data_IF_916450730711
#
_entry.id   IF_916450730711
#
_cell.length_a   1.000
_cell.length_b   1.000
_cell.length_c   1.000
_cell.angle_alpha   90.00
_cell.angle_beta   90.00
_cell.angle_gamma   90.00
#
_symmetry.space_group_name_H-M   'P 1'
#
loop_
_entity.id
_entity.type
_entity.pdbx_description
1 polymer ?
#
# COMPACT_ATOMS: atom_id res chain seq x y z
N UNK A 1 -1.01 86.60 -35.38
CA UNK A 1 -0.73 85.45 -35.65
C UNK A 1 -0.74 84.40 -34.78
N UNK A 2 -1.46 83.45 -34.02
CA UNK A 2 -0.84 81.96 -33.79
C UNK A 2 0.21 82.34 -32.54
N UNK A 3 -0.25 81.31 -31.43
CA UNK A 3 0.42 80.71 -30.13
C UNK A 3 -0.06 79.34 -29.93
N UNK A 4 0.89 78.52 -30.32
CA UNK A 4 1.20 77.19 -30.20
C UNK A 4 0.91 76.69 -28.92
N UNK A 5 0.12 75.65 -28.39
CA UNK A 5 0.05 75.13 -27.23
C UNK A 5 0.62 73.82 -27.47
N UNK A 6 1.43 73.27 -26.88
CA UNK A 6 1.58 71.94 -26.77
C UNK A 6 0.63 71.34 -25.75
N UNK A 7 0.00 70.20 -25.63
CA UNK A 7 -0.72 69.31 -24.28
C UNK A 7 -0.14 67.92 -24.64
N UNK A 8 0.78 67.57 -23.41
CA UNK A 8 1.23 66.72 -23.16
C UNK A 8 0.32 65.56 -22.53
N UNK A 9 -0.20 64.30 -22.93
CA UNK A 9 -1.33 63.55 -22.33
C UNK A 9 -0.33 62.22 -22.13
N UNK A 10 -0.36 62.13 -20.48
CA UNK A 10 0.53 61.04 -19.95
C UNK A 10 -0.87 60.17 -19.95
N UNK A 11 -0.76 58.77 -20.18
CA UNK A 11 -1.60 57.37 -19.99
C UNK A 11 -0.67 56.64 -18.52
N UNK A 12 -1.40 56.46 -17.79
CA UNK A 12 -1.12 55.43 -16.67
C UNK A 12 -1.41 54.49 -16.90
N UNK A 13 -1.29 53.80 -17.57
CA UNK A 13 -1.47 51.95 -17.34
C UNK A 13 -1.56 51.74 -15.58
N UNK A 14 -2.42 51.61 -14.89
CA UNK A 14 -2.99 50.63 -14.07
C UNK A 14 -3.21 48.97 -14.25
N UNK A 15 -2.12 48.40 -14.06
CA UNK A 15 -1.87 46.95 -13.64
C UNK A 15 -2.68 46.35 -12.60
N UNK A 16 -4.43 46.39 -12.87
CA UNK A 16 -5.15 45.73 -11.84
C UNK A 16 -4.32 43.76 -11.35
N UNK A 17 -3.38 44.08 -10.13
CA UNK A 17 -3.29 42.89 -9.60
C UNK A 17 -4.31 42.12 -9.15
N UNK A 18 -4.94 41.08 -10.20
CA UNK A 18 -6.48 40.91 -9.32
C UNK A 18 -5.53 39.60 -8.30
N UNK A 19 -5.97 39.89 -7.36
CA UNK A 19 -5.52 38.49 -5.99
C UNK A 19 -6.50 37.71 -6.49
N UNK A 20 -6.22 36.18 -6.68
CA UNK A 20 -7.19 35.13 -6.86
C UNK A 20 -7.93 35.09 -5.33
N UNK A 21 -9.65 35.12 -5.45
CA UNK A 21 -9.93 35.54 -3.86
C UNK A 21 -10.48 33.88 -3.50
N UNK A 22 -10.60 33.41 -1.86
CA UNK A 22 -10.81 31.84 -1.55
C UNK A 22 -11.59 30.85 -2.30
N UNK A 23 -12.85 31.74 -3.29
CA UNK A 23 -14.25 30.84 -3.75
C UNK A 23 -13.43 30.61 -5.32
N UNK A 24 -12.38 31.45 -6.08
CA UNK A 24 -12.08 31.13 -6.80
C UNK A 24 -10.86 29.72 -6.93
N UNK A 25 -10.15 29.49 -5.67
CA UNK A 25 -9.32 28.32 -5.19
C UNK A 25 -9.98 27.22 -4.96
N UNK A 26 -11.12 27.19 -4.41
CA UNK A 26 -12.26 26.18 -4.24
C UNK A 26 -12.92 26.03 -5.76
N UNK A 27 -13.32 26.79 -6.56
CA UNK A 27 -14.03 26.61 -7.75
C UNK A 27 -12.93 25.72 -8.73
N UNK A 28 -11.86 26.20 -9.21
CA UNK A 28 -10.15 26.04 -9.69
C UNK A 28 -10.30 24.08 -9.00
N UNK A 29 -9.90 23.97 -7.60
CA UNK A 29 -10.11 22.62 -7.14
C UNK A 29 -11.10 21.61 -7.94
N UNK A 30 -12.32 22.03 -7.59
CA UNK A 30 -13.63 21.34 -8.30
C UNK A 30 -13.61 20.76 -9.79
N UNK A 31 -12.98 21.95 -10.28
CA UNK A 31 -13.06 21.60 -11.58
C UNK A 31 -11.83 20.45 -11.95
N UNK A 32 -10.66 20.92 -11.66
CA UNK A 32 -9.58 19.44 -11.31
C UNK A 32 -9.75 17.59 -10.78
N UNK A 33 -10.73 17.83 -9.73
CA UNK A 33 -11.17 16.56 -9.18
C UNK A 33 -12.27 16.17 -10.07
N UNK A 34 -12.29 16.84 -11.22
CA UNK A 34 -13.73 16.27 -12.30
C UNK A 34 -12.12 15.39 -13.39
N UNK A 35 -11.34 15.60 -13.53
CA UNK A 35 -10.90 14.66 -14.33
C UNK A 35 -10.78 13.13 -14.34
N UNK A 36 -10.54 12.64 -15.39
CA UNK A 36 -11.51 10.97 -15.96
C UNK A 36 -10.36 10.56 -16.88
N UNK A 37 -10.19 9.01 -17.14
CA UNK A 37 -9.64 8.47 -18.05
C UNK A 37 -9.72 8.53 -19.01
N UNK A 38 -8.79 8.57 -19.98
CA UNK A 38 -9.33 8.91 -21.84
C UNK A 38 -9.10 10.30 -22.01
N UNK A 39 -8.69 10.88 -21.09
CA UNK A 39 -8.63 12.82 -21.19
C UNK A 39 -9.86 13.63 -20.79
N UNK A 40 -11.15 12.84 -20.40
CA UNK A 40 -12.35 13.38 -19.98
C UNK A 40 -11.75 14.61 -18.72
N UNK A 41 -12.57 15.75 -19.09
CA UNK A 41 -11.90 16.88 -18.19
C UNK A 41 -10.57 17.18 -18.28
N UNK A 42 -9.65 17.13 -19.02
CA UNK A 42 -8.26 17.53 -19.17
C UNK A 42 -7.98 18.60 -19.37
N UNK A 43 -8.91 19.44 -20.53
CA UNK A 43 -8.71 20.85 -21.07
C UNK A 43 -9.18 21.72 -19.90
N UNK A 44 -10.94 21.30 -19.02
CA UNK A 44 -11.12 22.15 -18.00
C UNK A 44 -10.07 22.08 -16.54
N UNK A 45 -9.13 20.93 -16.65
CA UNK A 45 -8.30 20.97 -15.42
C UNK A 45 -7.08 21.74 -15.62
N UNK A 46 -6.88 21.92 -16.98
CA UNK A 46 -5.60 22.26 -17.35
C UNK A 46 -5.58 24.59 -17.19
N UNK A 47 -7.10 24.56 -17.87
CA UNK A 47 -6.78 25.73 -17.52
C UNK A 47 -7.11 26.03 -15.78
N UNK A 48 -7.87 25.48 -15.05
CA UNK A 48 -7.67 25.88 -13.82
C UNK A 48 -6.84 25.42 -12.94
N UNK A 49 -5.86 24.70 -13.24
CA UNK A 49 -4.51 24.51 -12.85
C UNK A 49 -3.97 25.90 -12.93
N UNK A 50 -3.96 26.16 -14.59
CA UNK A 50 -3.13 27.77 -15.13
C UNK A 50 -3.87 28.99 -14.04
N UNK A 51 -4.79 28.90 -13.82
CA UNK A 51 -5.57 29.78 -13.08
C UNK A 51 -5.31 29.76 -11.40
N UNK A 52 -5.33 28.25 -11.04
CA UNK A 52 -4.72 28.27 -9.47
C UNK A 52 -3.51 28.40 -9.31
N UNK A 53 -2.55 28.41 -10.13
CA UNK A 53 -1.22 28.14 -9.94
C UNK A 53 -0.88 30.02 -9.89
N UNK A 54 -1.75 30.71 -10.06
CA UNK A 54 -1.37 32.19 -9.91
C UNK A 54 -1.77 32.72 -8.30
N UNK A 55 -2.64 32.03 -7.51
CA UNK A 55 -2.86 32.01 -5.93
C UNK A 55 -1.79 32.24 -5.19
N UNK A 56 -2.22 33.55 -4.27
CA UNK A 56 -1.04 33.48 -3.37
C UNK A 56 -1.01 32.16 -2.34
N UNK A 57 0.00 32.16 -1.27
CA UNK A 57 0.56 31.18 -0.23
C UNK A 57 -1.05 30.49 0.34
N UNK A 58 -1.68 31.29 0.12
CA UNK A 58 -3.39 31.18 1.56
C UNK A 58 -3.76 30.11 0.83
N UNK A 59 -3.57 29.10 -0.71
CA UNK A 59 -4.05 28.35 -1.09
C UNK A 59 -3.92 27.14 -1.22
N UNK A 60 -2.42 26.92 -0.36
CA UNK A 60 -1.51 25.52 0.18
C UNK A 60 -2.08 24.57 0.72
N UNK A 61 -2.98 25.07 1.79
CA UNK A 61 -3.61 24.26 2.44
C UNK A 61 -4.83 23.64 2.03
N UNK A 62 -5.68 24.44 1.51
CA UNK A 62 -7.08 24.19 0.42
C UNK A 62 -6.37 22.80 -0.07
N UNK A 63 -5.62 23.33 -1.11
CA UNK A 63 -4.53 22.36 -2.05
C UNK A 63 -4.42 20.86 -1.68
N UNK A 64 -3.98 21.15 -0.21
CA UNK A 64 -3.42 20.08 -0.28
C UNK A 64 -4.78 19.02 1.00
N UNK A 65 -5.39 19.49 1.20
CA UNK A 65 -6.87 18.50 1.53
C UNK A 65 -7.67 18.15 0.66
N UNK A 66 -7.68 19.00 -0.26
CA UNK A 66 -8.60 18.18 -1.87
C UNK A 66 -8.12 17.33 -2.28
N UNK A 67 -6.68 16.60 -1.57
CA UNK A 67 -5.80 15.44 -2.07
C UNK A 67 -7.23 14.25 -1.76
N UNK A 68 -8.15 14.27 -0.24
CA UNK A 68 -8.83 13.49 0.22
C UNK A 68 -10.53 14.09 -1.04
N UNK A 69 -10.40 12.30 -1.24
CA UNK A 69 -11.36 12.02 -2.38
C UNK A 69 -10.82 12.02 -3.71
N UNK A 70 -9.54 12.78 -4.27
CA UNK A 70 -8.77 13.51 -5.37
C UNK A 70 -8.78 11.81 -6.19
N UNK A 71 -9.10 11.23 -7.23
CA UNK A 71 -8.44 10.35 -7.96
C UNK A 71 -7.24 10.33 -8.33
N UNK A 72 -6.34 9.17 -9.11
CA UNK A 72 -4.90 9.74 -8.92
C UNK A 72 -4.18 10.63 -10.49
N UNK A 73 -5.31 10.76 -11.22
CA UNK A 73 -5.44 11.82 -12.16
C UNK A 73 -4.92 13.16 -11.61
N UNK A 74 -6.51 13.47 -11.00
CA UNK A 74 -6.23 14.67 -10.09
C UNK A 74 -5.75 15.24 -9.59
N UNK A 75 -5.14 14.17 -8.65
CA UNK A 75 -4.18 14.25 -7.61
C UNK A 75 -2.85 14.95 -8.11
N UNK A 76 -2.27 14.19 -9.39
CA UNK A 76 -0.81 14.74 -10.16
C UNK A 76 -1.37 16.14 -11.00
N UNK A 77 -2.30 16.62 -11.06
CA UNK A 77 -2.73 17.94 -11.22
C UNK A 77 -2.47 19.03 -10.40
N UNK A 78 -3.25 18.70 -9.20
CA UNK A 78 -3.27 19.59 -8.00
C UNK A 78 -1.62 19.10 -7.39
N UNK A 79 -0.85 18.41 -7.06
CA UNK A 79 1.02 18.74 -7.00
C UNK A 79 1.36 19.69 -7.57
N UNK A 80 1.19 19.48 -9.07
CA UNK A 80 2.10 20.51 -9.85
C UNK A 80 1.47 22.24 -9.15
N UNK A 81 0.16 22.56 -9.13
CA UNK A 81 -0.13 23.43 -8.95
C UNK A 81 0.75 23.77 -7.25
N UNK A 82 0.27 23.10 -6.83
CA UNK A 82 0.95 23.05 -5.10
C UNK A 82 2.67 23.57 -5.00
N UNK A 83 2.82 22.90 -6.05
CA UNK A 83 4.41 22.87 -6.21
C UNK A 83 5.23 24.64 -6.84
N UNK A 84 3.98 24.64 -7.80
CA UNK A 84 4.27 26.07 -8.26
C UNK A 84 3.76 27.40 -7.39
N UNK A 85 2.76 27.06 -6.39
CA UNK A 85 2.35 28.15 -5.61
C UNK A 85 3.53 28.18 -4.48
N UNK A 86 3.93 27.21 -3.82
CA UNK A 86 4.98 26.40 -2.67
C UNK A 86 6.07 27.39 -3.42
N UNK A 87 6.88 26.84 -4.38
CA UNK A 87 8.34 27.46 -4.70
C UNK A 87 8.28 29.19 -4.99
N UNK A 88 6.63 29.81 -5.04
CA UNK A 88 7.16 31.30 -5.30
C UNK A 88 6.70 31.63 -3.59
N UNK A 89 6.24 30.94 -2.57
CA UNK A 89 6.01 31.07 -1.53
C UNK A 89 7.14 31.25 -0.54
N UNK A 90 8.40 29.65 -1.27
CA UNK A 90 9.64 30.39 -0.74
C UNK A 90 10.13 31.13 -0.81
N UNK A 91 10.49 31.70 -2.30
CA UNK A 91 10.98 32.71 -3.00
C UNK A 91 11.24 33.82 -2.11
N UNK A 92 9.44 34.22 -1.49
CA UNK A 92 9.16 35.45 -1.09
C UNK A 92 9.11 35.25 0.45
N UNK A 93 9.70 34.34 1.18
CA UNK A 93 9.86 33.82 2.51
C UNK A 93 8.47 34.17 2.88
N UNK A 94 7.25 33.60 2.51
CA UNK A 94 5.83 33.84 2.93
C UNK A 94 5.00 32.34 2.98
N UNK A 95 6.24 30.89 2.97
CA UNK A 95 5.10 30.08 3.36
C UNK A 95 5.34 29.50 4.75
N UNK A 96 3.94 28.74 4.67
CA UNK A 96 2.87 29.12 6.08
C UNK A 96 3.53 27.71 7.13
N UNK A 97 5.04 28.06 7.14
CA UNK A 97 5.72 26.61 7.87
C UNK A 97 4.83 26.03 9.45
N UNK A 98 4.21 27.12 10.15
CA UNK A 98 3.46 26.25 10.90
C UNK A 98 2.06 25.37 10.68
N UNK A 99 1.20 26.05 9.42
CA UNK A 99 0.07 25.05 9.27
C UNK A 99 0.47 24.29 8.51
N UNK A 100 1.71 24.34 7.37
CA UNK A 100 2.49 22.90 7.38
C UNK A 100 2.16 22.11 8.15
N UNK A 101 3.24 22.15 9.28
CA UNK A 101 3.76 21.10 10.41
C UNK A 101 2.34 20.56 11.11
N UNK A 102 1.51 21.26 11.32
CA UNK A 102 -0.23 21.30 11.92
C UNK A 102 -0.62 20.04 10.79
N UNK A 103 -0.55 20.63 9.71
CA UNK A 103 -1.78 19.60 8.75
C UNK A 103 -0.35 17.83 8.61
N UNK A 104 1.31 18.04 8.36
CA UNK A 104 2.07 17.04 8.79
C UNK A 104 1.14 16.32 9.53
N UNK A 105 1.22 16.66 10.97
CA UNK A 105 0.84 16.19 12.38
C UNK A 105 -0.59 14.94 12.64
N UNK A 106 -1.79 16.22 11.62
CA UNK A 106 -2.60 15.18 11.39
C UNK A 106 -2.93 13.80 10.99
N UNK A 107 -3.01 12.63 11.53
CA UNK A 107 -2.94 11.56 10.55
C UNK A 107 -4.08 11.28 10.14
N UNK A 108 -5.40 12.06 10.14
CA UNK A 108 -6.68 12.15 9.21
C UNK A 108 -6.49 12.55 7.74
N UNK A 109 -5.62 13.21 7.28
CA UNK A 109 -5.02 13.67 6.18
C UNK A 109 -4.84 12.74 5.33
N UNK A 110 -4.64 13.54 4.06
CA UNK A 110 -4.39 12.05 2.93
C UNK A 110 -2.81 11.71 2.49
N UNK A 111 -2.48 10.36 3.20
CA UNK A 111 -0.80 10.45 3.02
C UNK A 111 -0.01 11.08 2.56
N UNK A 112 -0.29 11.06 1.04
CA UNK A 112 0.57 11.76 -0.20
C UNK A 112 0.49 12.83 -0.04
N UNK A 113 -0.94 13.93 0.25
CA UNK A 113 -0.73 15.43 1.00
C UNK A 113 0.35 15.22 2.20
N UNK A 114 0.49 15.02 3.26
CA UNK A 114 1.01 14.89 4.22
C UNK A 114 2.61 14.81 3.93
N UNK A 115 3.02 13.92 2.68
CA UNK A 115 4.52 13.59 2.45
C UNK A 115 4.61 15.13 1.56
N UNK A 116 3.75 15.35 0.64
CA UNK A 116 4.46 16.62 -0.17
C UNK A 116 4.39 18.22 0.72
N UNK A 117 3.35 18.37 1.54
CA UNK A 117 4.02 18.97 3.22
C UNK A 117 5.23 19.16 3.31
N UNK A 118 5.10 17.73 4.02
CA UNK A 118 6.87 17.83 4.63
C UNK A 118 7.66 18.14 3.74
N UNK A 119 7.79 17.45 2.76
CA UNK A 119 8.88 17.83 1.62
C UNK A 119 9.42 18.77 1.38
N UNK A 120 7.77 19.88 1.22
CA UNK A 120 8.20 21.03 1.06
C UNK A 120 8.48 22.48 2.60
N UNK A 121 7.72 22.09 3.96
CA UNK A 121 8.49 22.36 4.85
C UNK A 121 10.31 22.68 4.74
N UNK A 122 10.67 20.61 4.74
CA UNK A 122 11.94 20.90 4.69
C UNK A 122 13.11 21.50 3.97
N UNK A 123 12.47 22.28 3.09
CA UNK A 123 13.09 22.97 1.90
C UNK A 123 13.86 24.17 2.85
N UNK A 124 12.71 25.09 3.77
CA UNK A 124 13.16 26.38 4.52
C UNK A 124 13.35 26.11 5.72
N UNK A 125 13.09 24.65 6.83
CA UNK A 125 13.59 24.32 7.87
C UNK A 125 13.98 22.87 7.94
N UNK A 126 14.76 22.57 7.42
CA UNK A 126 15.75 21.39 7.41
C UNK A 126 15.52 20.80 9.21
N UNK A 127 15.65 21.05 10.39
CA UNK A 127 14.93 21.38 11.58
C UNK A 127 13.67 20.37 12.21
N UNK A 128 12.92 20.30 10.83
CA UNK A 128 11.69 19.92 10.77
C UNK A 128 11.87 18.50 10.61
N UNK A 129 12.71 18.09 10.30
CA UNK A 129 13.07 16.20 10.23
C UNK A 129 13.19 16.18 11.30
N UNK A 130 14.36 15.99 12.44
CA UNK A 130 14.58 15.90 13.72
C UNK A 130 12.78 16.05 14.49
N UNK A 131 12.49 17.03 14.31
CA UNK A 131 11.13 17.77 15.05
C UNK A 131 10.04 16.39 14.86
N UNK A 132 9.82 15.96 14.01
CA UNK A 132 8.18 15.39 13.03
C UNK A 132 9.07 14.09 13.59
N UNK A 133 10.02 13.55 12.52
CA UNK A 133 10.07 12.30 11.90
C UNK A 133 10.27 11.42 12.68
N UNK A 134 10.62 11.45 14.58
CA UNK A 134 10.59 10.62 15.80
C UNK A 134 9.54 9.96 15.86
N UNK A 135 8.10 10.84 15.87
CA UNK A 135 6.92 10.50 16.29
C UNK A 135 6.11 9.82 15.13
N UNK A 136 6.81 9.30 14.11
CA UNK A 136 6.09 8.97 12.59
C UNK A 136 6.61 7.53 12.66
N UNK A 137 7.02 6.66 13.35
CA UNK A 137 7.34 5.34 13.26
C UNK A 137 6.13 4.43 13.17
N UNK A 138 4.99 4.44 13.83
CA UNK A 138 3.67 4.02 13.59
C UNK A 138 3.03 4.74 12.56
N UNK A 139 2.97 5.65 11.79
CA UNK A 139 2.19 6.73 10.96
C UNK A 139 1.54 5.56 9.95
N UNK A 140 0.08 6.23 9.76
CA UNK A 140 -0.09 5.58 8.66
C UNK A 140 0.13 6.34 7.61
N UNK A 141 0.98 7.06 7.31
CA UNK A 141 1.79 7.39 6.24
C UNK A 141 2.95 6.80 6.08
N UNK A 142 2.82 5.33 4.88
CA UNK A 142 4.28 4.66 4.52
C UNK A 142 5.60 5.49 4.26
N UNK A 143 5.52 6.77 3.76
CA UNK A 143 6.60 7.42 3.41
C UNK A 143 7.56 8.15 4.72
N UNK A 144 6.39 8.81 5.71
CA UNK A 144 6.86 9.31 6.72
C UNK A 144 7.33 8.01 7.84
N UNK A 145 6.56 7.05 7.95
CA UNK A 145 7.18 6.21 8.41
C UNK A 145 8.50 5.31 8.21
N UNK A 146 8.25 5.52 6.91
CA UNK A 146 10.00 4.79 6.38
C UNK A 146 10.93 5.52 6.96
N UNK A 147 10.81 7.10 6.55
CA UNK A 147 11.98 8.16 7.31
C UNK A 147 12.01 7.65 8.95
N UNK A 148 11.33 7.04 9.36
CA UNK A 148 11.42 7.06 11.15
C UNK A 148 12.07 5.97 11.11
N UNK A 149 11.37 4.64 10.95
CA UNK A 149 12.23 3.50 10.84
C UNK A 149 13.97 3.65 10.13
N UNK A 150 14.01 4.09 8.95
CA UNK A 150 15.02 4.70 8.45
C UNK A 150 16.55 5.67 9.64
N UNK A 151 16.01 6.18 10.17
CA UNK A 151 16.22 7.14 11.16
C UNK A 151 17.08 6.10 12.77
N UNK A 152 16.07 5.04 13.13
CA UNK A 152 16.30 3.99 13.93
C UNK A 152 17.31 3.32 13.03
N UNK A 153 17.51 2.62 12.10
CA UNK A 153 17.88 1.76 11.54
C UNK A 153 19.78 2.15 11.99
N UNK A 154 19.63 3.76 11.43
CA UNK A 154 21.27 5.06 11.17
C UNK A 154 21.49 5.06 12.80
N UNK A 155 20.64 4.84 13.67
CA UNK A 155 20.74 5.25 15.03
C UNK A 155 21.47 4.07 15.61
N UNK A 156 21.45 2.76 15.21
CA UNK A 156 21.43 1.42 15.31
C UNK A 156 22.77 0.91 15.01
N UNK A 157 22.74 1.24 13.71
CA UNK A 157 24.06 1.06 12.95
C UNK A 157 25.29 1.79 13.65
N UNK A 158 25.33 2.80 14.17
CA UNK A 158 25.93 3.85 15.08
C UNK A 158 26.42 3.38 16.42
N UNK A 159 25.52 2.59 17.07
CA UNK A 159 25.47 2.64 18.31
C UNK A 159 26.46 0.94 18.11
N UNK A 160 25.91 0.30 17.35
CA UNK A 160 26.92 -1.04 16.74
C UNK A 160 28.14 -0.59 16.87
N UNK A 161 28.54 0.38 15.77
CA UNK A 161 30.09 0.68 16.03
C UNK A 161 30.62 1.26 17.00
N UNK A 162 29.85 1.88 17.67
CA UNK A 162 30.54 1.96 19.27
C UNK A 162 30.57 1.01 20.32
N UNK A 163 30.41 -0.13 19.90
CA UNK A 163 30.61 -1.40 20.38
C UNK A 163 29.40 -1.46 21.54
N UNK A 164 28.10 -0.65 21.51
CA UNK A 164 26.97 -0.49 22.38
C UNK A 164 25.97 -1.32 21.82
N UNK A 165 26.36 -2.66 21.96
CA UNK A 165 25.49 -3.84 21.77
C UNK A 165 23.91 -3.37 22.01
N UNK A 166 23.66 -3.54 23.38
CA UNK A 166 22.41 -3.65 24.18
C UNK A 166 21.45 -2.79 23.30
N UNK A 167 21.88 -1.46 23.34
CA UNK A 167 21.44 -0.09 22.75
C UNK A 167 21.37 -0.17 21.14
N UNK A 168 22.02 -0.70 20.66
CA UNK A 168 22.04 -1.04 19.51
C UNK A 168 20.92 -2.15 18.63
N UNK A 169 20.81 -2.90 19.96
CA UNK A 169 19.47 -4.23 19.84
C UNK A 169 18.75 -3.34 20.12
N UNK A 170 18.17 -2.65 21.12
CA UNK A 170 16.38 -1.90 21.41
C UNK A 170 16.56 -1.23 20.32
N UNK A 171 17.57 -0.37 19.66
CA UNK A 171 17.12 0.66 18.54
C UNK A 171 16.65 -0.09 17.30
N UNK A 172 17.10 -0.94 16.73
CA UNK A 172 16.91 -2.19 15.91
C UNK A 172 15.37 -2.85 16.33
N UNK A 173 15.32 -2.72 17.19
CA UNK A 173 13.73 -3.97 18.03
C UNK A 173 12.96 -2.82 17.82
N UNK A 174 12.94 -1.52 18.20
CA UNK A 174 12.20 -0.38 17.60
C UNK A 174 11.86 0.15 16.78
N UNK A 175 13.02 -0.04 15.43
CA UNK A 175 12.71 0.40 14.04
C UNK A 175 11.90 -1.02 13.45
N UNK A 176 12.20 -1.92 14.13
CA UNK A 176 11.10 -3.08 13.56
C UNK A 176 9.84 -3.25 13.74
N UNK A 177 9.41 -2.33 14.75
CA UNK A 177 7.86 -2.12 15.10
C UNK A 177 7.27 -1.24 14.02
N UNK A 178 7.45 0.08 13.11
CA UNK A 178 7.42 0.44 12.53
C UNK A 178 7.91 -0.02 10.91
N UNK A 179 8.64 -0.83 10.65
CA UNK A 179 9.07 -1.18 9.23
C UNK A 179 7.74 -2.25 8.80
N UNK A 180 8.18 -2.01 7.36
CA UNK A 180 6.92 -2.55 6.88
C UNK A 180 7.82 -3.08 4.96
N UNK A 181 8.55 -2.21 4.97
CA UNK A 181 9.27 -2.52 3.41
C UNK A 181 10.11 -3.60 3.31
N UNK A 182 10.46 -4.34 2.80
CA UNK A 182 10.70 -5.86 2.56
C UNK A 182 13.04 -5.17 2.80
N UNK A 183 13.15 -3.86 2.15
CA UNK A 183 14.72 -4.13 2.47
C UNK A 183 14.80 -2.95 3.89
N UNK A 184 13.70 -2.50 4.30
CA UNK A 184 14.72 -2.05 5.76
C UNK A 184 13.95 -3.35 6.74
N UNK A 185 13.40 -4.37 6.32
CA UNK A 185 13.40 -5.46 7.25
C UNK A 185 14.04 -6.44 7.31
N UNK A 186 14.80 -6.22 6.13
CA UNK A 186 15.87 -7.29 5.91
C UNK A 186 17.13 -6.30 6.88
N UNK A 187 17.40 -4.96 6.34
CA UNK A 187 18.21 -4.37 7.10
C UNK A 187 18.09 -4.32 8.55
N UNK A 188 17.22 -4.51 9.28
CA UNK A 188 16.97 -4.80 10.82
C UNK A 188 17.29 -5.93 11.23
N UNK A 189 16.71 -6.94 10.77
CA UNK A 189 16.67 -8.13 10.93
C UNK A 189 18.49 -9.39 10.64
N UNK A 190 18.72 -8.71 10.11
CA UNK A 190 19.94 -9.18 9.38
C UNK A 190 20.91 -8.69 11.02
N UNK A 191 21.10 -7.59 11.13
CA UNK A 191 21.84 -7.59 12.56
C UNK A 191 21.07 -8.12 13.97
N UNK A 192 19.95 -8.04 13.82
CA UNK A 192 19.33 -8.71 15.01
C UNK A 192 19.48 -10.16 15.63
N UNK A 193 19.52 -11.16 14.33
CA UNK A 193 19.94 -12.31 14.50
C UNK A 193 21.33 -12.80 14.57
N UNK A 194 22.08 -11.79 14.12
CA UNK A 194 23.02 -11.86 14.57
C UNK A 194 23.80 -11.36 15.96
N UNK A 195 22.66 -10.80 16.34
CA UNK A 195 22.55 -9.95 18.22
C UNK A 195 22.26 -11.24 18.96
N UNK A 196 21.75 -12.87 18.27
CA UNK A 196 21.12 -13.54 18.80
C UNK A 196 19.53 -13.86 19.03
N UNK A 197 18.84 -12.85 18.82
CA UNK A 197 17.18 -12.25 18.34
C UNK A 197 16.79 -13.28 17.59
N UNK A 198 15.54 -14.24 17.52
CA UNK A 198 15.13 -14.90 16.92
C UNK A 198 13.53 -13.87 16.28
N UNK A 199 13.76 -13.36 14.75
CA UNK A 199 12.54 -12.85 14.77
C UNK A 199 11.87 -13.78 13.63
N UNK A 200 10.31 -13.76 13.59
CA UNK A 200 9.24 -14.22 13.03
C UNK A 200 8.75 -13.43 11.76
N UNK A 201 9.41 -13.70 10.70
CA UNK A 201 9.11 -12.57 9.55
C UNK A 201 7.61 -13.08 9.26
N UNK A 202 6.99 -14.63 9.50
CA UNK A 202 5.81 -14.72 8.62
C UNK A 202 4.85 -13.34 9.81
N UNK A 203 4.56 -13.63 10.87
CA UNK A 203 3.94 -12.89 12.52
C UNK A 203 4.63 -11.14 11.85
N UNK A 204 5.75 -10.83 11.55
CA UNK A 204 5.69 -9.32 11.15
C UNK A 204 5.22 -9.24 9.88
N UNK A 205 5.03 -9.68 9.19
CA UNK A 205 4.13 -9.47 7.91
C UNK A 205 2.68 -9.58 7.65
N UNK A 206 2.37 -10.57 8.68
CA UNK A 206 0.94 -11.02 8.43
C UNK A 206 0.84 -12.34 7.81
N UNK A 207 1.66 -13.18 6.73
CA UNK A 207 1.88 -14.06 6.24
C UNK A 207 0.79 -14.65 7.09
N UNK A 208 0.10 -16.11 5.95
CA UNK A 208 -0.59 -16.86 6.69
C UNK A 208 0.19 -17.92 5.83
N UNK A 209 0.65 -19.11 6.61
CA UNK A 209 1.52 -19.89 6.75
C UNK A 209 0.99 -21.26 6.57
N UNK A 210 -0.42 -21.54 7.55
CA UNK A 210 -1.09 -22.49 7.73
C UNK A 210 -2.35 -22.70 6.48
N UNK A 211 -2.30 -23.66 5.87
CA UNK A 211 -3.34 -23.91 4.65
C UNK A 211 -3.80 -25.41 4.84
N UNK A 212 -5.09 -25.61 3.92
CA UNK A 212 -5.74 -26.87 3.10
C UNK A 212 -5.79 -26.38 2.41
N UNK A 213 -5.23 -27.90 1.34
CA UNK A 213 -5.06 -27.94 0.12
C UNK A 213 -5.69 -29.06 -0.83
N UNK A 214 -6.46 -29.13 -1.67
CA UNK A 214 -7.04 -29.88 -2.14
C UNK A 214 -6.45 -29.41 -4.06
N UNK A 215 -6.46 -31.05 -4.30
CA UNK A 215 -6.40 -30.52 -6.10
C UNK A 215 -5.51 -31.97 -6.40
N UNK A 216 -4.71 -32.05 -7.89
CA UNK A 216 -5.04 -31.35 -8.54
C UNK A 216 -6.22 -31.45 -9.55
N UNK A 217 -7.17 -30.62 -10.01
CA UNK A 217 -8.24 -30.41 -10.55
C UNK A 217 -7.56 -30.13 -12.16
N UNK A 218 -8.46 -30.27 -13.80
CA UNK A 218 -7.76 -30.06 -14.41
C UNK A 218 -7.96 -28.78 -14.88
N UNK A 219 -6.33 -28.16 -15.55
CA UNK A 219 -6.57 -26.87 -16.23
C UNK A 219 -6.00 -27.38 -17.74
N UNK A 220 -5.90 -28.52 -17.91
CA UNK A 220 -5.08 -28.73 -19.95
C UNK A 220 -6.14 -27.49 -20.52
N UNK A 221 -5.20 -27.23 -21.66
CA UNK A 221 -5.90 -25.97 -22.21
C UNK A 221 -6.41 -24.59 -21.51
N UNK A 222 -5.95 -24.84 -20.49
CA UNK A 222 -6.48 -23.37 -19.13
C UNK A 222 -7.71 -23.07 -18.90
N UNK A 223 -8.33 -24.37 -19.46
CA UNK A 223 -9.75 -24.47 -19.23
C UNK A 223 -10.41 -24.16 -17.61
N UNK A 224 -9.35 -24.50 -16.71
CA UNK A 224 -9.35 -24.79 -15.33
C UNK A 224 -9.84 -23.69 -14.77
N UNK A 225 -9.26 -22.49 -15.43
CA UNK A 225 -9.24 -21.30 -14.62
C UNK A 225 -11.05 -20.34 -14.78
N UNK A 226 -11.52 -20.83 -16.26
CA UNK A 226 -12.91 -20.40 -15.88
C UNK A 226 -13.68 -21.92 -15.49
N UNK A 227 -13.31 -23.33 -15.58
CA UNK A 227 -14.42 -23.95 -14.76
C UNK A 227 -14.13 -23.72 -13.07
N UNK A 228 -15.88 -23.90 -12.87
CA UNK A 228 -16.10 -23.75 -11.74
C UNK A 228 -16.19 -25.01 -10.81
N UNK A 229 -15.13 -25.52 -10.60
CA UNK A 229 -14.89 -26.57 -9.31
C UNK A 229 -15.66 -26.64 -8.08
N UNK A 230 -16.04 -28.00 -7.45
CA UNK A 230 -16.81 -28.42 -6.41
C UNK A 230 -16.33 -27.23 -4.84
N UNK A 231 -14.88 -26.66 -4.92
CA UNK A 231 -14.64 -26.25 -3.93
C UNK A 231 -15.18 -24.27 -3.97
N UNK A 232 -15.20 -24.23 -5.26
CA UNK A 232 -15.63 -22.72 -5.69
C UNK A 232 -17.29 -22.49 -5.08
N UNK A 233 -18.16 -24.06 -5.31
CA UNK A 233 -19.86 -23.60 -4.48
C UNK A 233 -19.95 -23.98 -3.58
N UNK A 234 -19.08 -24.80 -3.01
CA UNK A 234 -19.57 -25.16 -0.91
C UNK A 234 -18.06 -26.03 -0.48
N UNK A 235 -17.68 -25.00 0.32
CA UNK A 235 -16.68 -25.64 1.00
C UNK A 235 -16.49 -26.62 2.18
N UNK A 236 -15.86 -27.87 1.29
CA UNK A 236 -16.70 -29.12 2.39
C UNK A 236 -15.28 -29.67 2.45
N UNK A 237 -14.96 -30.03 3.50
CA UNK A 237 -13.43 -30.45 3.96
C UNK A 237 -13.32 -31.96 4.44
N UNK A 238 -14.87 -32.53 4.08
CA UNK A 238 -14.85 -34.03 4.71
C UNK A 238 -14.86 -34.74 3.36
N UNK A 239 -15.39 -34.15 2.27
CA UNK A 239 -15.33 -35.04 1.20
C UNK A 239 -14.73 -35.46 -0.07
N UNK A 240 -14.30 -36.25 -0.49
CA UNK A 240 -13.52 -36.69 -1.35
C UNK A 240 -14.14 -36.07 -2.75
N UNK A 241 -13.12 -35.67 -3.86
CA UNK A 241 -13.56 -35.39 -5.04
C UNK A 241 -13.12 -35.51 -6.17
N UNK A 242 -13.49 -36.16 -7.25
CA UNK A 242 -13.12 -36.47 -8.93
C UNK A 242 -12.03 -35.02 -9.04
N UNK A 243 -10.85 -35.75 -9.10
CA UNK A 243 -9.23 -34.52 -9.54
C UNK A 243 -9.49 -35.03 -10.67
N UNK A 244 -8.24 -34.44 -11.39
CA UNK A 244 -7.21 -34.97 -12.81
C UNK A 244 -6.87 -36.34 -12.66
N UNK A 245 -5.85 -36.99 -11.69
CA UNK A 245 -5.78 -38.46 -12.09
C UNK A 245 -6.36 -39.05 -11.07
N UNK A 246 -7.27 -39.07 -10.27
CA UNK A 246 -8.30 -39.48 -8.99
C UNK A 246 -8.94 -38.76 -8.31
N UNK A 247 -9.46 -39.53 -7.25
CA UNK A 247 -10.05 -38.88 -6.28
C UNK A 247 -9.12 -38.01 -5.62
N UNK A 248 -9.16 -36.79 -4.61
CA UNK A 248 -8.65 -36.08 -4.24
C UNK A 248 -9.46 -35.36 -3.19
N UNK A 249 -8.64 -35.30 -1.78
CA UNK A 249 -8.76 -34.52 -0.75
C UNK A 249 -8.03 -33.85 -0.26
N UNK A 250 -8.98 -32.81 0.96
CA UNK A 250 -8.32 -31.79 1.33
C UNK A 250 -7.43 -32.27 2.82
N UNK A 251 -6.26 -31.74 2.55
CA UNK A 251 -5.16 -32.35 3.23
C UNK A 251 -4.50 -30.64 3.94
N UNK A 252 -4.05 -30.77 5.62
CA UNK A 252 -3.18 -29.67 5.77
C UNK A 252 -1.84 -29.57 5.38
N UNK A 253 -1.51 -28.63 5.14
CA UNK A 253 -0.08 -27.95 4.68
C UNK A 253 0.51 -26.98 5.49
N UNK A 254 1.50 -26.51 5.79
CA UNK A 254 2.10 -25.22 6.01
C UNK A 254 3.54 -25.14 5.47
N UNK A 255 4.28 -24.05 5.55
CA UNK A 255 5.86 -23.81 4.86
C UNK A 255 6.25 -22.92 6.35
N UNK A 256 7.68 -23.44 6.60
CA UNK A 256 8.25 -21.95 7.31
C UNK A 256 9.14 -21.49 6.67
N UNK A 257 9.11 -21.08 5.77
CA UNK A 257 9.56 -19.65 5.08
C UNK A 257 9.22 -18.73 5.43
N UNK A 258 10.42 -17.71 5.48
CA UNK A 258 10.77 -16.86 6.15
C UNK A 258 9.14 -15.79 5.53
N UNK A 259 9.24 -15.73 4.18
CA UNK A 259 8.03 -14.99 3.36
C UNK A 259 6.52 -15.56 3.19
N UNK A 260 6.47 -16.60 3.59
CA UNK A 260 5.30 -17.47 3.83
C UNK A 260 5.14 -18.29 2.34
N UNK A 261 5.93 -18.57 1.40
CA UNK A 261 6.08 -19.19 0.42
C UNK A 261 5.45 -20.87 0.52
N UNK A 262 4.73 -20.56 -0.18
CA UNK A 262 3.81 -22.19 -0.14
C UNK A 262 4.40 -22.39 -1.74
N UNK A 263 5.41 -23.43 -1.89
CA UNK A 263 5.67 -24.40 -3.22
C UNK A 263 4.70 -25.50 -3.14
N UNK A 264 4.03 -25.20 -4.32
CA UNK A 264 3.18 -26.82 -4.55
C UNK A 264 3.87 -27.48 -4.78
N UNK A 265 4.81 -26.95 -5.88
CA UNK A 265 5.63 -28.00 -7.05
C UNK A 265 6.47 -28.86 -6.29
N UNK A 266 7.37 -28.16 -5.42
CA UNK A 266 8.35 -28.86 -4.43
C UNK A 266 7.03 -29.71 -3.08
N UNK A 267 6.22 -29.42 -2.63
CA UNK A 267 5.76 -30.12 -1.57
C UNK A 267 4.83 -30.73 -1.68
N UNK A 268 4.07 -30.98 -2.68
CA UNK A 268 2.79 -31.76 -3.13
C UNK A 268 3.29 -32.77 -4.31
N UNK A 269 3.43 -31.88 -5.74
CA UNK A 269 4.12 -32.28 -7.09
C UNK A 269 4.21 -31.05 -7.85
N UNK A 270 4.81 -31.15 -8.83
CA UNK A 270 5.15 -30.53 -9.96
C UNK A 270 4.29 -30.48 -11.08
N UNK A 271 3.14 -30.68 -10.92
CA UNK A 271 1.37 -30.76 -11.73
C UNK A 271 1.72 -29.64 -12.73
N UNK A 272 1.43 -30.33 -14.02
CA UNK A 272 1.23 -29.34 -15.51
C UNK A 272 -0.08 -29.11 -15.53
N UNK A 273 -0.89 -28.19 -16.02
CA UNK A 273 -2.27 -27.96 -16.53
C UNK A 273 -3.61 -28.44 -15.57
N UNK A 274 -2.91 -28.10 -14.33
CA UNK A 274 -3.60 -28.20 -12.90
C UNK A 274 -3.90 -27.27 -12.29
N UNK A 275 -4.85 -27.32 -11.58
CA UNK A 275 -5.54 -26.32 -10.44
C UNK A 275 -5.52 -26.60 -8.89
N UNK A 276 -5.08 -26.14 -8.37
CA UNK A 276 -5.15 -26.38 -6.96
C UNK A 276 -5.97 -25.08 -6.01
N UNK A 277 -6.93 -25.60 -4.71
CA UNK A 277 -7.40 -25.19 -4.28
C UNK A 277 -6.30 -25.31 -2.62
N UNK A 278 -6.25 -23.24 -2.32
CA UNK A 278 -5.74 -23.28 -1.08
C UNK A 278 -6.60 -22.63 -0.01
N UNK A 279 -6.85 -23.53 1.65
CA UNK A 279 -8.05 -22.61 1.82
C UNK A 279 -7.03 -22.33 3.42
N UNK A 280 -7.14 -21.07 3.85
CA UNK A 280 -7.37 -20.48 5.32
C UNK A 280 -7.95 -19.95 6.04
N UNK A 281 -8.29 -20.09 7.35
CA UNK A 281 -8.75 -19.38 8.20
C UNK A 281 -8.11 -18.42 8.68
N UNK A 282 -8.96 -17.13 8.82
CA UNK A 282 -8.84 -15.61 9.36
C UNK A 282 -9.88 -15.44 10.36
N UNK A 283 -9.51 -15.58 11.45
CA UNK A 283 -10.15 -14.81 12.81
C UNK A 283 -9.90 -13.10 13.16
N UNK A 284 -10.65 -12.51 13.11
CA UNK A 284 -10.70 -11.15 13.24
C UNK A 284 -11.36 -10.99 14.27
N UNK A 285 -11.06 -9.77 15.17
CA UNK A 285 -11.79 -9.17 16.59
C UNK A 285 -12.59 -8.73 16.34
N UNK A 286 -13.24 -7.96 15.44
CA UNK A 286 -13.90 -7.00 15.00
C UNK A 286 -14.45 -7.27 13.21
N UNK A 287 -14.98 -6.26 12.93
CA UNK A 287 -15.39 -6.14 11.51
C UNK A 287 -14.19 -4.74 11.03
N UNK A 288 -13.39 -5.34 10.11
CA UNK A 288 -12.20 -4.25 9.24
C UNK A 288 -11.90 -4.54 8.13
N UNK A 289 -11.70 -3.56 7.83
CA UNK A 289 -10.85 -3.26 6.56
C UNK A 289 -9.79 -3.34 6.51
N UNK A 290 -8.95 -4.59 5.57
CA UNK A 290 -8.22 -4.90 4.97
C UNK A 290 -7.50 -5.10 3.66
N UNK A 291 -6.63 -5.12 3.97
CA UNK A 291 -5.67 -6.13 2.28
C UNK A 291 -5.77 -7.43 2.59
N UNK A 292 -5.92 -8.57 1.60
CA UNK A 292 -5.44 -9.67 0.93
C UNK A 292 -4.13 -9.33 0.03
N UNK A 293 -2.87 -9.56 0.65
CA UNK A 293 -1.89 -9.37 -0.59
C UNK A 293 -1.43 -10.81 -1.05
N UNK A 294 -1.01 -10.85 -1.49
CA UNK A 294 -0.74 -12.18 -2.77
C UNK A 294 0.35 -11.85 -3.62
N UNK A 295 1.40 -12.60 -4.04
CA UNK A 295 2.47 -12.56 -4.41
C UNK A 295 2.62 -14.39 -5.36
N UNK A 296 2.15 -14.45 -6.84
CA UNK A 296 2.17 -15.74 -7.42
C UNK A 296 2.75 -15.48 -8.67
N UNK A 297 3.50 -16.57 -9.49
CA UNK A 297 3.29 -16.38 -11.59
C UNK A 297 2.16 -17.14 -11.92
N UNK A 298 1.30 -17.60 -11.22
CA UNK A 298 0.43 -18.32 -11.51
C UNK A 298 -1.15 -17.97 -11.60
N UNK A 299 -1.72 -18.04 -12.97
CA UNK A 299 -3.18 -17.61 -12.76
C UNK A 299 -4.17 -17.61 -11.58
N UNK A 300 -5.00 -16.73 -11.50
CA UNK A 300 -5.63 -17.02 -9.99
C UNK A 300 -7.19 -16.29 -9.51
N UNK A 301 -7.96 -16.76 -8.39
CA UNK A 301 -9.06 -16.16 -8.23
C UNK A 301 -9.12 -16.22 -6.75
N UNK A 302 -9.67 -15.29 -5.79
CA UNK A 302 -10.01 -15.83 -4.05
C UNK A 302 -11.49 -15.33 -3.96
N UNK A 303 -11.62 -15.47 -3.12
CA UNK A 303 -12.77 -16.10 -2.29
C UNK A 303 -12.77 -15.67 -0.72
N UNK A 304 -13.63 -15.04 -0.43
CA UNK A 304 -13.39 -14.52 1.21
C UNK A 304 -14.63 -15.14 1.51
N UNK A 305 -15.89 -16.35 2.43
CA UNK A 305 -16.41 -16.25 2.50
C UNK A 305 -17.83 -16.60 1.96
N UNK A 306 -17.02 -17.63 1.04
CA UNK A 306 -17.86 -17.93 -0.50
C UNK A 306 -18.14 -16.72 -1.24
N UNK A 307 -17.97 -14.98 -0.63
CA UNK A 307 -18.29 -14.45 -2.21
C UNK A 307 -16.78 -14.40 -2.86
N UNK A 308 -16.77 -14.18 -4.44
CA UNK A 308 -15.59 -13.77 -4.95
C UNK A 308 -15.06 -12.92 -5.22
N UNK A 309 -13.93 -12.38 -4.61
CA UNK A 309 -13.45 -11.07 -4.05
C UNK A 309 -12.39 -10.53 -5.27
N UNK A 310 -11.92 -11.44 -6.05
CA UNK A 310 -10.74 -11.22 -7.28
C UNK A 310 -10.77 -12.05 -8.33
N UNK A 311 -10.59 -11.73 -8.89
CA UNK A 311 -9.82 -13.01 -10.59
C UNK A 311 -8.84 -12.15 -11.18
N UNK A 312 -7.89 -13.05 -11.65
CA UNK A 312 -6.59 -12.64 -12.77
C UNK A 312 -6.30 -14.17 -13.57
N UNK A 313 -6.34 -13.87 -14.97
CA UNK A 313 -6.28 -14.91 -15.90
C UNK A 313 -4.46 -14.54 -16.63
N UNK A 314 -3.63 -14.31 -15.41
CA UNK A 314 -2.06 -14.29 -16.22
C UNK A 314 -1.18 -15.28 -15.38
N UNK A 315 -0.48 -15.70 -16.31
CA UNK A 315 0.90 -16.88 -16.11
C UNK A 315 2.59 -16.18 -16.55
N UNK A 316 3.32 -16.57 -15.73
CA UNK A 316 4.35 -16.91 -15.66
C UNK A 316 5.35 -15.34 -15.64
N UNK A 317 4.46 -14.25 -14.43
CA UNK A 317 4.46 -12.99 -14.66
C UNK A 317 5.61 -12.35 -12.96
N UNK A 318 6.20 -13.48 -12.47
CA UNK A 318 7.53 -13.47 -12.05
C UNK A 318 6.62 -13.58 -10.51
N UNK A 319 7.62 -13.53 -9.36
CA UNK A 319 6.99 -13.11 -8.22
C UNK A 319 7.62 -12.25 -7.22
N UNK A 320 7.06 -11.04 -6.75
CA UNK A 320 7.72 -10.08 -5.49
C UNK A 320 6.18 -10.32 -4.37
N UNK A 321 6.80 -9.74 -3.45
CA UNK A 321 5.91 -9.52 -2.28
C UNK A 321 4.58 -8.54 -2.53
N UNK A 322 3.64 -8.69 -1.65
CA UNK A 322 2.73 -7.91 -2.70
C UNK A 322 2.05 -7.27 -4.11
N UNK A 323 2.63 -8.57 -4.66
CA UNK A 323 2.28 -7.93 -6.10
C UNK A 323 1.24 -8.13 -6.68
N UNK A 324 0.14 -8.15 -5.66
CA UNK A 324 -1.02 -7.95 -6.09
C UNK A 324 -1.66 -7.08 -4.64
N UNK A 325 -2.67 -6.66 -4.40
CA UNK A 325 -3.46 -5.86 -3.32
C UNK A 325 -4.78 -5.79 -3.61
N UNK A 326 -5.54 -6.55 -2.48
CA UNK A 326 -7.10 -6.99 -2.86
C UNK A 326 -7.44 -6.44 -1.55
N UNK A 327 -8.32 -5.04 -1.29
CA UNK A 327 -9.26 -4.49 -0.14
C UNK A 327 -10.20 -5.85 -0.26
N UNK A 328 -10.45 -6.11 1.42
CA UNK A 328 -11.41 -6.79 2.02
C UNK A 328 -11.84 -6.75 3.39
N UNK A 329 -13.30 -6.83 3.13
CA UNK A 329 -14.07 -6.45 4.82
C UNK A 329 -14.20 -7.99 5.13
N UNK A 330 -13.42 -7.94 6.18
CA UNK A 330 -13.37 -9.14 7.63
C UNK A 330 -14.44 -8.98 7.87
N UNK A 331 -15.25 -9.77 8.64
CA UNK A 331 -16.26 -9.85 9.33
C UNK A 331 -15.89 -10.33 10.83
N UNK A 332 -16.33 -9.71 12.18
CA UNK A 332 -16.06 -10.55 13.15
C UNK A 332 -16.00 -12.02 13.09
N UNK A 333 -14.91 -12.65 13.95
CA UNK A 333 -14.65 -13.72 14.49
C UNK A 333 -14.15 -14.90 13.06
N UNK A 334 -14.43 -15.75 12.55
CA UNK A 334 -13.99 -16.73 11.87
C UNK A 334 -14.49 -15.91 10.21
N UNK A 335 -13.62 -16.13 9.50
CA UNK A 335 -13.49 -15.62 7.90
C UNK A 335 -12.75 -16.89 6.89
N UNK A 336 -12.88 -17.77 6.21
CA UNK A 336 -12.33 -18.17 5.57
C UNK A 336 -12.20 -17.86 3.86
N UNK A 337 -10.68 -17.47 3.80
CA UNK A 337 -10.25 -17.35 2.18
C UNK A 337 -10.44 -18.83 1.68
N UNK A 338 -10.55 -18.98 0.58
CA UNK A 338 -10.19 -19.84 -0.69
C UNK A 338 -9.63 -19.24 -1.79
N UNK A 339 -8.01 -19.57 -2.25
CA UNK A 339 -7.48 -19.16 -3.19
C UNK A 339 -7.45 -20.47 -3.97
N UNK A 340 -7.61 -19.75 -5.17
CA UNK A 340 -7.32 -20.87 -6.37
C UNK A 340 -6.10 -20.63 -7.05
N UNK A 341 -5.53 -21.35 -7.61
CA UNK A 341 -4.02 -21.41 -8.38
C UNK A 341 -4.44 -22.20 -9.35
N UNK A 342 -3.76 -21.72 -10.54
CA UNK A 342 -3.97 -22.75 -12.17
C UNK A 342 -2.61 -22.54 -12.41
N UNK A 343 -2.11 -23.60 -13.08
CA UNK A 343 -0.81 -23.79 -13.86
C UNK A 343 -0.82 -24.04 -15.10
N UNK A 344 -0.37 -23.67 -16.02
CA UNK A 344 -0.62 -24.46 -17.45
C UNK A 344 0.68 -25.75 -17.42
N UNK A 345 0.56 -25.58 -18.50
CA UNK A 345 1.28 -27.22 -19.65
C UNK A 345 2.71 -26.63 -20.20
N UNK A 346 3.20 -25.88 -19.89
CA UNK A 346 4.75 -25.40 -20.23
C UNK A 346 5.13 -26.39 -19.60
N UNK A 347 6.40 -26.67 -20.55
CA UNK A 347 7.50 -27.67 -19.38
C UNK A 347 8.51 -27.26 -19.30
N UNK A 348 9.14 -25.57 -19.89
CA UNK A 348 10.47 -25.09 -19.96
C UNK A 348 10.25 -24.75 -18.55
N UNK A 349 12.26 -24.70 -17.69
CA UNK A 349 12.22 -24.68 -16.60
C UNK A 349 11.10 -23.01 -16.11
N UNK A 350 11.86 -22.42 -16.36
CA UNK A 350 10.90 -21.18 -15.92
C UNK A 350 9.43 -20.86 -15.49
N UNK A 351 8.85 -21.77 -16.45
CA UNK A 351 7.27 -21.90 -16.36
C UNK A 351 7.06 -22.66 -15.49
N UNK A 352 7.61 -23.47 -14.51
CA UNK A 352 7.47 -24.58 -13.88
C UNK A 352 7.10 -24.17 -12.31
N UNK A 353 7.04 -22.87 -11.97
CA UNK A 353 7.59 -22.09 -10.59
C UNK A 353 5.60 -22.18 -10.43
N UNK A 354 5.23 -23.10 -9.45
CA UNK A 354 3.60 -23.48 -8.93
C UNK A 354 3.82 -22.71 -7.27
N UNK A 355 3.61 -21.59 -7.14
CA UNK A 355 3.60 -21.32 -5.73
C UNK A 355 2.91 -20.00 -5.41
N UNK A 356 2.85 -19.69 -3.99
CA UNK A 356 2.33 -18.55 -3.93
C UNK A 356 2.89 -18.02 -2.44
N UNK A 357 2.37 -16.48 -2.01
CA UNK A 357 2.87 -16.12 -0.52
C UNK A 357 1.15 -15.28 -0.13
N UNK A 358 0.69 -15.62 0.49
CA UNK A 358 -0.36 -14.69 1.10
C UNK A 358 -0.39 -13.87 2.47
N UNK A 359 -0.37 -12.75 2.48
CA UNK A 359 -0.93 -11.81 3.81
C UNK A 359 -1.83 -11.03 3.71
N UNK A 360 -2.12 -10.84 5.15
CA UNK A 360 -3.43 -9.99 5.42
C UNK A 360 -2.80 -8.72 5.75
N UNK A 361 -2.69 -7.55 6.08
CA UNK A 361 -2.26 -5.92 5.93
C UNK A 361 -3.32 -5.30 6.03
N UNK A 362 -2.89 -3.89 6.56
CA UNK A 362 -3.63 -2.51 6.52
C UNK A 362 -3.42 -1.82 5.03
N UNK A 363 -3.95 -1.06 4.13
CA UNK A 363 -3.40 0.06 3.86
C UNK A 363 -2.00 0.51 3.39
N UNK A 364 -1.62 0.43 4.92
CA UNK A 364 -0.28 1.01 5.06
C UNK A 364 0.82 0.12 5.24
N UNK A 365 0.43 -1.23 4.75
CA UNK A 365 1.22 -2.21 4.75
C UNK A 365 1.84 -3.33 5.76
N UNK A 366 1.37 -2.26 6.90
CA UNK A 366 1.92 -3.14 8.33
C UNK A 366 0.51 -4.90 8.33
N UNK A 367 1.32 -5.27 8.67
CA UNK A 367 0.49 -6.97 9.15
C UNK A 367 -0.23 -7.18 9.64
N UNK A 368 -1.28 -7.82 9.65
CA UNK A 368 -2.12 -7.88 10.51
C UNK A 368 -2.05 -9.71 10.85
N UNK A 369 -2.41 -10.02 12.14
CA UNK A 369 -2.56 -11.17 12.47
C UNK A 369 -4.17 -12.26 12.70
N UNK A 370 -4.04 -13.66 12.08
CA UNK A 370 -5.28 -13.76 12.47
C UNK A 370 -5.51 -14.10 14.25
N UNK A 371 -6.10 -13.48 15.24
CA UNK A 371 -6.39 -13.93 16.06
C UNK A 371 -7.50 -14.79 16.73
N UNK A 372 -7.18 -16.18 16.79
CA UNK A 372 -8.00 -16.88 17.06
C UNK A 372 -8.57 -16.98 17.98
N UNK A 373 -9.32 -17.21 18.88
CA UNK A 373 -9.98 -17.21 20.26
C UNK A 373 -9.11 -18.05 21.02
N UNK A 374 -8.85 -18.00 21.95
CA UNK A 374 -8.46 -19.50 22.82
C UNK A 374 -9.43 -20.10 23.05
N UNK A 375 -9.39 -21.56 22.92
CA UNK A 375 -10.37 -22.49 23.29
C UNK A 375 -10.53 -22.29 24.80
N UNK A 376 -11.57 -21.93 25.08
CA UNK A 376 -12.13 -21.48 26.63
C UNK A 376 -12.05 -23.09 26.81
N UNK A 377 -11.16 -23.79 27.50
CA UNK A 377 -11.14 -25.10 28.37
C UNK A 377 -11.87 -24.67 29.42
N UNK A 378 -13.76 -24.94 29.57
CA UNK A 378 -14.24 -25.11 30.59
C UNK A 378 -13.88 -26.49 31.00
N UNK A 379 -13.65 -26.57 32.03
CA UNK A 379 -13.31 -27.50 33.54
C UNK A 379 -14.80 -27.52 33.47
N UNK A 380 -15.57 -28.92 32.80
CA UNK A 380 -16.95 -29.28 33.42
C UNK A 380 -16.17 -29.02 34.82
N UNK A 381 -17.18 -28.49 35.94
CA UNK A 381 -17.42 -29.06 37.43
C UNK A 381 -18.05 -30.72 37.46
#
# INVERSE_FOLDING_TARGET
MQRSRFLFCFLCLFSALSSVQADDVEQQITKIKQVQKEGQGNQAASQAVQQLSQADQSALIPILSSFEGANPLALNWLCGAFETIASKAIQQNKLPEEQLEKFILDKSHNPRARRLAYETLIKVDPGASERLIPGMINDPSVTLRRDAVQRLIDQAKELQKAGKKEEAKQAFQQALTGATDDDQVKAIVKPLRGLGEKIDLQKHFGFLSDWKIIGPFDNRELKGYDTAYPPEKKLDFASALKGKEGEVNWKPVNTDDDYGIFDIAKSISPYKGAVMYCAADFYSPGEQELEIRLGTPNAWKIWVNGKLLFARNEYHRGMIMDQYSVPVTFKPGKNVILLKLCQNEQTESWAQRYQFQLRIARPSGTGVLSEKPEATTQLSR
#
